data_IF_581279788260
#
_entry.id   IF_581279788260
#
_cell.length_a   1.000
_cell.length_b   1.000
_cell.length_c   1.000
_cell.angle_alpha   90.00
_cell.angle_beta   90.00
_cell.angle_gamma   90.00
#
_symmetry.space_group_name_H-M   'P 1'
#
loop_
_entity.id
_entity.type
_entity.pdbx_description
1 polymer ?
#
# COMPACT_ATOMS: atom_id res chain seq x y z
N UNK A 1 7.72 6.85 22.37
CA UNK A 1 6.97 6.00 21.23
C UNK A 1 6.36 7.03 20.25
N UNK A 2 7.40 7.21 19.30
CA UNK A 2 7.28 8.32 18.05
C UNK A 2 5.81 7.57 17.01
N UNK A 3 5.00 8.35 17.41
CA UNK A 3 3.98 8.35 16.24
C UNK A 3 4.18 9.25 15.34
N UNK A 4 4.75 8.97 14.33
CA UNK A 4 4.31 10.06 12.71
C UNK A 4 2.93 9.33 12.71
N UNK A 5 1.81 10.70 12.41
CA UNK A 5 0.32 10.72 11.92
C UNK A 5 0.06 9.99 10.57
N UNK A 6 0.69 9.14 9.92
CA UNK A 6 0.31 8.14 9.54
C UNK A 6 -0.41 6.83 9.74
N UNK A 7 -1.72 7.11 8.81
CA UNK A 7 -2.79 5.78 9.45
C UNK A 7 -2.12 4.45 8.99
N UNK A 8 -1.69 3.40 9.60
CA UNK A 8 -1.68 2.20 9.22
C UNK A 8 -2.94 1.82 8.67
N UNK A 9 -3.09 1.59 7.63
CA UNK A 9 -3.76 0.43 6.69
C UNK A 9 -3.71 -1.51 6.30
N UNK A 10 -4.68 -1.67 6.45
CA UNK A 10 -4.42 -3.02 5.44
C UNK A 10 -3.74 -3.70 4.48
N UNK A 11 -3.18 -4.77 4.82
CA UNK A 11 -2.14 -5.32 3.34
C UNK A 11 -3.04 -5.51 2.22
N UNK A 12 -4.64 -5.35 2.08
CA UNK A 12 -5.57 -5.17 1.02
C UNK A 12 -5.91 -4.21 0.81
N UNK A 13 -5.49 -2.65 1.00
CA UNK A 13 -5.52 -1.32 1.15
C UNK A 13 -5.43 -1.14 -0.78
N UNK A 14 -5.48 -0.91 -1.63
CA UNK A 14 -5.33 -0.46 -3.16
C UNK A 14 -5.03 0.87 -3.25
N UNK A 15 -4.90 1.52 -4.19
CA UNK A 15 -5.05 2.67 -4.73
C UNK A 15 -6.13 3.20 -4.88
N UNK A 16 -7.22 2.68 -5.52
CA UNK A 16 -8.26 2.87 -5.42
C UNK A 16 -9.42 2.91 -4.24
N UNK A 17 -8.46 2.65 -2.79
CA UNK A 17 -9.36 2.68 -1.60
C UNK A 17 -9.19 4.18 -1.03
N UNK A 18 -8.38 5.51 -1.88
CA UNK A 18 -8.10 6.75 -1.64
C UNK A 18 -8.86 7.43 -2.28
N UNK A 19 -8.98 8.44 -2.89
CA UNK A 19 -9.73 9.75 -3.50
C UNK A 19 -8.61 10.90 -3.28
N UNK A 20 -7.73 10.64 -2.34
CA UNK A 20 -6.46 11.54 -1.96
C UNK A 20 -5.48 11.61 -1.99
N UNK A 21 -4.31 12.25 -2.36
CA UNK A 21 -2.84 11.63 -2.43
C UNK A 21 -2.55 12.01 -0.48
N UNK A 22 -1.60 10.90 0.11
CA UNK A 22 -1.65 10.65 1.44
C UNK A 22 -0.60 9.33 1.64
N UNK A 23 0.00 10.12 2.96
CA UNK A 23 1.23 8.48 3.34
C UNK A 23 0.46 7.85 4.11
N UNK A 24 0.59 6.78 3.91
CA UNK A 24 -0.01 5.67 4.78
C UNK A 24 1.43 4.55 5.31
N UNK A 25 1.18 3.65 6.37
CA UNK A 25 1.73 2.98 6.69
C UNK A 25 1.23 1.56 6.66
N UNK A 26 1.96 0.39 6.17
CA UNK A 26 1.83 -0.58 5.71
C UNK A 26 2.30 -1.28 7.21
N UNK A 27 1.31 -1.96 7.53
CA UNK A 27 1.84 -3.29 8.78
C UNK A 27 2.99 -4.28 8.29
N UNK A 28 3.75 -4.65 9.56
CA UNK A 28 4.35 -5.92 9.15
C UNK A 28 4.08 -7.01 9.00
N UNK A 29 4.21 -8.20 7.53
CA UNK A 29 3.64 -8.73 7.58
C UNK A 29 2.83 -8.94 6.45
N UNK A 30 2.85 -7.65 5.46
CA UNK A 30 2.34 -7.85 4.19
C UNK A 30 2.53 -8.38 2.66
N UNK A 31 3.80 -8.75 3.23
CA UNK A 31 4.81 -9.91 1.64
C UNK A 31 4.08 -11.12 1.98
N UNK A 32 3.50 -11.81 2.77
CA UNK A 32 2.80 -13.50 2.79
C UNK A 32 1.48 -13.34 1.79
N UNK A 33 1.19 -11.90 1.98
CA UNK A 33 -0.38 -12.06 0.81
C UNK A 33 0.53 -11.58 -0.14
N UNK A 34 -0.37 -12.63 -1.58
CA UNK A 34 0.05 -12.47 -2.97
C UNK A 34 -0.39 -11.66 -3.35
N UNK A 35 -0.07 -10.15 -3.01
CA UNK A 35 -0.66 -9.05 -3.66
C UNK A 35 -0.84 -8.82 -5.02
N UNK A 36 -1.60 -8.86 -6.10
CA UNK A 36 -1.56 -8.62 -7.38
C UNK A 36 -1.48 -6.85 -7.90
N UNK A 37 -0.20 -6.96 -8.06
CA UNK A 37 0.08 -5.67 -8.45
C UNK A 37 0.33 -5.56 -10.13
N UNK A 38 0.09 -4.17 -10.75
CA UNK A 38 -0.01 -4.24 -12.35
C UNK A 38 1.12 -2.83 -12.12
N UNK A 39 1.85 -2.82 -13.16
CA UNK A 39 2.56 -1.67 -13.31
C UNK A 39 4.37 -2.05 -12.90
N UNK A 40 5.18 -0.99 -13.08
CA UNK A 40 6.66 -1.13 -12.73
C UNK A 40 7.00 0.08 -12.22
N UNK A 41 6.08 1.05 -12.20
CA UNK A 41 6.54 2.75 -12.08
C UNK A 41 5.19 2.96 -11.54
N UNK A 42 4.60 3.34 -12.31
CA UNK A 42 3.17 4.14 -12.22
C UNK A 42 1.88 2.43 -12.32
N UNK A 43 1.40 2.53 -11.04
CA UNK A 43 0.26 1.31 -10.51
C UNK A 43 -1.21 1.59 -10.87
N UNK A 44 -1.24 0.31 -11.22
CA UNK A 44 -2.95 1.03 -11.43
C UNK A 44 -3.74 1.19 -10.07
N UNK A 45 -4.53 1.50 -10.03
CA UNK A 45 -5.47 1.80 -8.60
C UNK A 45 -6.05 0.92 -8.20
N UNK A 46 -6.14 -0.44 -8.82
CA UNK A 46 -6.14 -1.71 -8.16
C UNK A 46 -5.42 -2.77 -7.19
N UNK A 47 -4.22 -1.90 -7.78
CA UNK A 47 -2.86 -2.76 -6.66
C UNK A 47 -3.05 -2.56 -5.28
N UNK A 48 -2.55 -3.26 -5.19
CA UNK A 48 -2.60 -2.93 -3.44
C UNK A 48 -1.07 -2.02 -3.15
N UNK A 49 -1.31 -1.16 -2.58
CA UNK A 49 -0.12 0.00 -2.04
C UNK A 49 0.92 -0.64 -1.68
N UNK A 50 0.66 -1.37 -0.35
CA UNK A 50 1.54 -2.19 0.16
C UNK A 50 2.49 -3.10 -0.63
N UNK A 51 1.83 -4.03 -1.66
CA UNK A 51 2.58 -4.81 -2.83
C UNK A 51 3.38 -3.87 -3.41
N UNK A 52 2.97 -2.74 -3.70
CA UNK A 52 3.09 -1.73 -5.01
C UNK A 52 4.62 -0.89 -4.11
N UNK A 53 4.56 -0.85 -2.64
CA UNK A 53 5.63 -0.25 -2.15
C UNK A 53 7.01 -1.56 -1.86
N UNK A 54 6.69 -2.53 -2.17
CA UNK A 54 7.46 -3.52 -1.94
C UNK A 54 8.21 -3.72 -3.43
N UNK A 55 7.33 -3.95 -4.31
CA UNK A 55 7.65 -4.25 -5.66
C UNK A 55 8.61 -3.04 -6.35
N UNK A 56 9.72 -2.98 -6.00
CA UNK A 56 10.25 -2.10 -7.40
C UNK A 56 10.07 -1.75 -8.15
#
# INVERSE_FOLDING_TARGET
MCRSAAESVSCLTRGADFSDDRIVLCPPDCTQWRLSVFGSNVFASVSSICGAAIHR
#
